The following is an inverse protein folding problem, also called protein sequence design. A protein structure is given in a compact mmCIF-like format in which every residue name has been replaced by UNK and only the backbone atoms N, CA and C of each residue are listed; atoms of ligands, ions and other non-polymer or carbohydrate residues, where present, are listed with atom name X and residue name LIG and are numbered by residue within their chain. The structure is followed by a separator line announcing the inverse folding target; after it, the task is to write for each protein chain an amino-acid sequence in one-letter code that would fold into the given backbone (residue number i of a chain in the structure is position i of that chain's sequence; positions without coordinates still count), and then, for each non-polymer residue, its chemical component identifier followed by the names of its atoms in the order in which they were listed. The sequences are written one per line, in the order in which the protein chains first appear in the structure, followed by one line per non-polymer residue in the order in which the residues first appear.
data_IF_222745684423
#
_entry.id   IF_222745684423
#
_cell.length_a   1.000
_cell.length_b   1.000
_cell.length_c   1.000
_cell.angle_alpha   90.00
_cell.angle_beta   90.00
_cell.angle_gamma   90.00
#
_symmetry.space_group_name_H-M   'P 1'
#
loop_
_entity.id
_entity.type
_entity.pdbx_description
1 polymer ?
#
# COMPACT_ATOMS: atom_id res chain seq x y z
N UNK A 1 38.73 6.79 -2.02
CA UNK A 1 37.79 6.95 -0.99
C UNK A 1 36.49 6.65 -1.66
N UNK A 2 36.05 5.97 -1.90
CA UNK A 2 34.76 5.70 -2.77
C UNK A 2 33.39 5.56 -2.34
N UNK A 3 32.65 6.25 -1.99
CA UNK A 3 31.31 6.36 -1.51
C UNK A 3 30.78 5.42 -2.52
N UNK A 4 30.48 4.51 -1.56
CA UNK A 4 29.39 3.04 -1.68
C UNK A 4 28.13 3.92 -1.71
N UNK A 5 27.68 4.60 -3.10
CA UNK A 5 26.36 4.54 -2.77
C UNK A 5 25.52 3.40 -2.97
N UNK A 6 25.08 3.27 -1.48
CA UNK A 6 23.97 1.92 -1.44
C UNK A 6 23.22 2.50 -2.19
N UNK A 7 22.71 1.29 -3.31
CA UNK A 7 21.47 1.90 -3.94
C UNK A 7 20.13 1.40 -2.50
N UNK A 8 19.99 1.92 -1.80
CA UNK A 8 19.14 1.85 -0.57
C UNK A 8 17.80 1.53 -1.48
N UNK A 9 17.72 -0.11 -1.54
CA UNK A 9 16.49 -0.61 -1.97
C UNK A 9 15.44 -0.06 -1.04
N UNK A 10 14.03 0.48 -1.62
CA UNK A 10 13.22 1.37 -1.30
C UNK A 10 12.59 -0.01 -0.28
N UNK A 11 12.93 -1.28 0.35
CA UNK A 11 12.10 -1.88 1.18
C UNK A 11 12.20 -1.46 2.37
N UNK A 12 13.19 -0.87 2.96
CA UNK A 12 13.01 -0.56 3.87
C UNK A 12 11.97 0.62 4.42
N UNK A 13 11.86 1.59 3.89
CA UNK A 13 11.18 2.52 4.19
C UNK A 13 9.41 2.15 3.01
N UNK A 14 9.29 1.13 2.63
CA UNK A 14 7.95 0.42 2.25
C UNK A 14 7.79 -0.39 3.82
N UNK A 15 8.34 -1.40 4.32
CA UNK A 15 8.42 -2.02 5.93
C UNK A 15 7.96 -1.00 7.02
N UNK A 16 8.76 0.26 6.50
CA UNK A 16 7.95 0.83 7.64
C UNK A 16 7.17 1.64 7.46
N UNK A 17 6.22 2.06 6.58
CA UNK A 17 5.05 2.49 5.82
C UNK A 17 3.83 1.23 6.40
N UNK A 18 4.40 -0.07 6.39
CA UNK A 18 3.34 -0.91 6.08
C UNK A 18 3.10 -1.07 7.61
N UNK A 19 4.18 -1.22 8.32
CA UNK A 19 4.15 -0.92 9.96
C UNK A 19 3.57 0.10 10.80
N UNK A 20 3.76 1.50 10.38
CA UNK A 20 2.72 2.27 10.39
C UNK A 20 1.31 2.23 10.29
N UNK A 21 0.80 1.38 9.31
CA UNK A 21 -0.56 1.51 8.46
C UNK A 21 -1.26 0.54 9.55
N UNK A 22 -0.66 -0.67 9.93
CA UNK A 22 -0.56 -1.95 10.41
C UNK A 22 -1.14 -1.31 12.16
N UNK A 23 -0.08 -0.30 12.79
CA UNK A 23 0.37 0.47 13.78
C UNK A 23 -1.71 1.83 13.90
N UNK A 24 -1.81 2.37 12.94
CA UNK A 24 -2.90 2.86 12.51
C UNK A 24 -3.91 2.62 13.09
N UNK A 25 -4.74 0.90 12.12
CA UNK A 25 -5.49 0.43 12.35
C UNK A 25 -5.61 -0.27 13.44
N UNK A 26 -4.59 -1.00 14.11
CA UNK A 26 -4.69 -0.99 15.60
C UNK A 26 -5.45 -0.12 16.30
N UNK A 27 -4.03 0.95 16.65
CA UNK A 27 -4.68 1.94 17.16
C UNK A 27 -6.11 3.25 17.25
N UNK A 28 -6.32 2.79 16.09
CA UNK A 28 -7.71 3.67 16.09
C UNK A 28 -8.83 2.41 16.64
N UNK A 29 -8.54 1.49 15.89
CA UNK A 29 -9.53 -0.18 16.84
C UNK A 29 -9.75 0.03 18.25
N UNK A 30 -8.55 0.46 18.91
CA UNK A 30 -8.86 1.07 20.23
C UNK A 30 -8.75 1.58 20.98
N UNK A 31 -9.07 3.36 20.20
CA UNK A 31 -9.49 4.32 21.06
C UNK A 31 -10.51 4.50 20.59
N UNK A 32 -11.16 4.61 21.37
CA UNK A 32 -12.66 5.15 22.01
C UNK A 32 -12.81 6.64 22.23
N UNK A 33 -12.52 6.95 21.12
CA UNK A 33 -12.86 8.80 21.29
C UNK A 33 -13.50 9.07 20.17
N UNK A 34 -14.68 9.10 19.87
CA UNK A 34 -15.60 9.33 18.65
C UNK A 34 -14.98 10.82 17.67
N UNK A 35 -14.95 12.08 18.97
CA UNK A 35 -14.48 13.56 18.42
C UNK A 35 -13.26 13.41 17.61
N UNK A 36 -11.83 12.61 18.08
CA UNK A 36 -10.74 12.25 17.58
C UNK A 36 -10.54 11.43 16.37
N UNK A 37 -11.59 10.80 15.38
CA UNK A 37 -11.73 10.11 14.86
C UNK A 37 -11.37 10.47 13.07
N UNK A 38 -12.56 11.84 13.07
CA UNK A 38 -11.91 12.26 11.63
C UNK A 38 -10.70 13.00 11.49
N UNK A 39 -10.13 13.72 12.86
CA UNK A 39 -8.77 14.53 12.84
C UNK A 39 -7.70 13.60 12.55
N UNK A 40 -7.59 12.25 13.36
CA UNK A 40 -6.91 10.97 12.89
C UNK A 40 -6.90 10.44 11.38
N UNK A 41 -7.87 9.86 11.30
CA UNK A 41 -7.73 10.00 9.26
C UNK A 41 -7.25 10.45 8.50
N UNK A 42 -7.58 12.12 8.81
CA UNK A 42 -6.83 13.21 7.64
C UNK A 42 -5.43 12.86 8.28
N UNK A 43 -4.96 13.02 9.50
CA UNK A 43 -3.55 13.13 9.53
C UNK A 43 -3.13 11.47 9.14
N UNK A 44 -3.65 11.03 9.69
CA UNK A 44 -3.21 9.43 8.38
C UNK A 44 -3.20 9.66 7.04
N UNK A 45 -4.13 10.00 6.07
CA UNK A 45 -3.85 10.71 4.90
C UNK A 45 -3.12 11.70 3.97
N UNK A 46 -2.91 12.34 5.85
CA UNK A 46 -1.38 13.60 5.33
C UNK A 46 -0.16 12.64 5.24
N UNK A 47 0.04 11.84 6.06
CA UNK A 47 1.34 10.95 6.53
C UNK A 47 1.75 10.12 5.57
N UNK A 48 0.77 9.51 4.71
CA UNK A 48 0.59 8.67 4.22
C UNK A 48 0.94 9.02 2.44
N UNK A 49 0.22 10.35 1.91
CA UNK A 49 0.64 11.01 0.88
C UNK A 49 2.17 11.73 1.30
N UNK A 50 2.52 11.82 2.18
CA UNK A 50 4.13 12.06 2.22
C UNK A 50 4.97 11.10 2.09
N UNK A 51 4.45 10.17 3.01
CA UNK A 51 5.54 9.20 2.88
C UNK A 51 5.68 8.38 1.50
N UNK A 52 4.43 8.07 0.49
CA UNK A 52 4.14 7.58 -0.41
C UNK A 52 5.36 8.19 -1.80
N UNK A 53 4.85 9.94 -1.71
CA UNK A 53 5.57 10.39 -2.23
C UNK A 53 7.17 10.43 -2.00
N UNK A 54 7.74 9.74 -0.65
CA UNK A 54 8.93 10.01 -0.77
C UNK A 54 9.99 8.15 -1.37
N UNK A 55 9.03 7.36 -1.58
CA UNK A 55 9.03 6.32 -2.85
C UNK A 55 8.79 6.33 -4.55
N UNK A 56 9.13 7.54 -4.59
CA UNK A 56 9.08 7.91 -6.02
C UNK A 56 8.19 8.33 -6.73
N UNK A 57 7.36 7.51 -6.55
CA UNK A 57 5.70 7.58 -7.48
C UNK A 57 4.49 8.58 -6.88
N UNK A 58 5.16 9.93 -7.74
CA UNK A 58 4.52 11.81 -7.29
C UNK A 58 3.26 11.46 -7.90
N UNK A 59 3.11 11.21 -9.05
CA UNK A 59 1.78 11.44 -9.73
C UNK A 59 0.77 10.78 -9.40
N UNK A 60 0.50 9.48 -8.81
CA UNK A 60 -0.19 8.32 -7.50
C UNK A 60 -0.28 8.12 -6.52
N UNK A 61 0.52 9.14 -5.62
CA UNK A 61 0.55 9.45 -4.29
C UNK A 61 -0.60 9.36 -3.70
N UNK A 62 -1.37 10.18 -4.29
CA UNK A 62 -2.63 10.90 -3.04
C UNK A 62 -3.52 9.68 -3.73
N UNK A 63 -3.98 9.29 -4.97
CA UNK A 63 -5.12 8.10 -4.80
C UNK A 63 -4.34 7.15 -4.57
N UNK A 64 -3.39 6.64 -4.08
CA UNK A 64 -2.90 5.23 -3.42
C UNK A 64 -2.80 5.59 -1.74
N UNK A 65 -2.62 6.75 -1.19
CA UNK A 65 -2.89 7.34 0.06
C UNK A 65 -4.32 7.12 0.48
N UNK A 66 -5.21 7.88 -0.17
CA UNK A 66 -6.77 7.58 -0.55
C UNK A 66 -7.29 6.51 -0.01
N UNK A 67 -6.95 5.69 -1.16
CA UNK A 67 -6.66 3.47 -1.16
C UNK A 67 -6.45 3.25 -0.04
N UNK A 68 -5.82 3.88 0.47
CA UNK A 68 -5.06 3.21 1.72
C UNK A 68 -6.08 3.43 3.01
N UNK A 69 -5.89 4.68 3.06
CA UNK A 69 -7.11 5.21 3.88
C UNK A 69 -8.65 4.91 4.60
N UNK A 70 -9.11 4.54 2.93
CA UNK A 70 -10.34 3.85 2.57
C UNK A 70 -10.29 2.17 3.33
N UNK A 71 -9.25 1.51 2.82
CA UNK A 71 -8.90 0.55 3.45
C UNK A 71 -8.86 0.07 5.14
N UNK A 72 -8.13 0.82 5.27
CA UNK A 72 -7.54 0.94 6.61
C UNK A 72 -9.44 1.25 7.73
N UNK A 73 -9.91 2.29 7.13
CA UNK A 73 -10.98 2.95 7.65
C UNK A 73 -12.83 1.54 7.81
N UNK A 74 -12.22 0.97 6.40
CA UNK A 74 -13.31 -0.40 6.14
C UNK A 74 -12.72 -1.55 7.31
N UNK A 75 -11.53 -1.42 7.05
CA UNK A 75 -10.88 -2.62 7.98
C UNK A 75 -11.62 -2.64 9.69
N UNK A 76 -11.41 -1.71 10.15
CA UNK A 76 -11.54 -1.04 11.93
C UNK A 76 -13.00 -0.77 11.58
N UNK A 77 -14.09 -0.53 11.08
CA UNK A 77 -15.67 -0.83 10.76
C UNK A 77 -15.85 -2.07 10.92
N UNK A 78 -15.70 -2.85 10.14
CA UNK A 78 -15.46 -4.45 9.66
C UNK A 78 -14.95 -5.18 11.05
N UNK A 79 -14.06 -4.69 11.70
CA UNK A 79 -13.43 -5.48 12.68
C UNK A 79 -14.06 -5.25 14.28
N UNK A 80 -14.59 -4.09 14.03
CA UNK A 80 -15.92 -3.67 15.00
C UNK A 80 -16.82 -4.80 15.01
N UNK A 81 -17.61 -5.06 13.80
CA UNK A 81 -18.47 -5.72 13.74
C UNK A 81 -18.26 -7.30 14.45
N UNK A 82 -16.70 -7.57 13.42
CA UNK A 82 -16.29 -9.02 14.35
C UNK A 82 -16.63 -8.88 15.29
N UNK A 83 -15.77 -7.93 15.86
CA UNK A 83 -15.82 -7.78 17.58
C UNK A 83 -17.51 -7.75 18.67
N UNK A 84 -18.65 -7.11 18.07
CA UNK A 84 -19.73 -7.24 18.35
C UNK A 84 -20.17 -8.73 18.78
N UNK A 85 -20.14 -9.54 17.36
CA UNK A 85 -20.69 -11.25 17.13
C UNK A 85 -19.24 -12.14 18.20
N UNK A 86 -18.31 -11.82 17.98
CA UNK A 86 -17.62 -12.71 19.26
C UNK A 86 -17.81 -12.55 20.68
N UNK A 87 -18.65 -10.92 21.06
CA UNK A 87 -19.02 -10.26 22.91
C UNK A 87 -19.99 -11.63 22.33
N UNK A 88 -21.24 -11.66 21.54
CA UNK A 88 -22.24 -12.25 21.99
C UNK A 88 -22.01 -13.21 21.67
N UNK A 89 -21.22 -14.41 21.17
CA UNK A 89 -20.54 -15.90 21.01
C UNK A 89 -20.16 -16.06 22.63
N UNK A 90 -19.45 -14.93 22.74
CA UNK A 90 -18.41 -15.62 24.11
C UNK A 90 -19.35 -15.24 25.69
N UNK A 91 -20.17 -14.14 25.51
CA UNK A 91 -21.22 -14.17 26.64
C UNK A 91 -22.34 -13.95 26.92
N UNK A 92 -23.11 -14.25 25.72
CA UNK A 92 -24.73 -14.35 25.19
C UNK A 92 -25.00 -15.67 25.49
N UNK A 93 -26.13 -15.37 25.69
CA UNK A 93 -27.26 -16.49 26.09
C UNK A 93 -27.88 -16.54 25.14
N UNK A 94 -28.06 -18.11 24.48
CA UNK A 94 -29.27 -18.77 23.95
C UNK A 94 -30.53 -18.65 24.42
N UNK A 95 -31.62 -17.88 23.96
CA UNK A 95 -32.92 -17.80 24.39
C UNK A 95 -34.02 -18.21 23.12
N UNK A 96 -35.01 -18.65 23.39
CA UNK A 96 -35.82 -18.81 23.06
C UNK A 96 -36.96 -17.75 22.71
N UNK A 97 -37.43 -17.04 21.75
CA UNK A 97 -37.87 -15.81 21.75
C UNK A 97 -39.20 -15.63 20.36
N UNK A 98 -40.01 -15.13 21.17
CA UNK A 98 -40.94 -14.52 19.46
C UNK A 98 -41.27 -13.67 19.05
N UNK A 99 -41.30 -12.99 18.12
CA UNK A 99 -40.99 -11.93 17.64
C UNK A 99 -42.63 -11.09 17.62
N UNK A 100 -42.33 -10.29 18.34
CA UNK A 100 -44.19 -9.35 18.53
C UNK A 100 -43.98 -7.88 18.34
N UNK A 101 -43.18 -7.76 17.24
CA UNK A 101 -43.38 -6.47 16.52
C UNK A 101 -42.35 -6.88 15.26
N UNK A 102 -42.43 -5.97 14.02
CA UNK A 102 -41.94 -5.55 13.23
C UNK A 102 -41.89 -4.15 12.70
N UNK A 103 -40.96 -3.05 12.38
CA UNK A 103 -41.07 -2.54 11.99
C UNK A 103 -40.19 -1.64 10.59
N UNK A 104 -39.86 -0.77 9.58
CA UNK A 104 -38.81 -0.78 8.88
C UNK A 104 -38.40 0.82 9.09
N UNK A 105 -37.21 0.62 9.03
CA UNK A 105 -36.82 2.21 8.72
C UNK A 105 -37.65 2.92 7.52
N UNK A 106 -38.12 4.38 7.75
CA UNK A 106 -38.60 4.98 6.41
C UNK A 106 -37.42 4.94 5.27
N UNK A 107 -38.17 4.83 4.05
CA UNK A 107 -37.14 4.43 2.78
C UNK A 107 -36.24 6.33 2.77
N UNK A 108 -35.14 6.02 2.81
CA UNK A 108 -33.96 7.20 2.98
C UNK A 108 -34.07 6.63 1.36
N UNK A 109 -34.55 7.21 0.21
CA UNK A 109 -33.65 6.93 -1.27
C UNK A 109 -33.39 6.02 -1.64
N UNK A 110 -32.19 5.34 -2.44
CA UNK A 110 -31.97 4.47 -3.11
C UNK A 110 -31.43 2.87 -2.09
N UNK A 111 -30.64 3.33 -1.28
CA UNK A 111 -30.45 2.44 0.24
C UNK A 111 -31.13 1.41 0.70
N UNK A 112 -31.36 -0.17 0.97
CA UNK A 112 -31.81 -0.45 1.32
C UNK A 112 -32.71 -0.35 2.81
N UNK A 113 -33.68 -1.51 3.11
CA UNK A 113 -34.56 -0.88 4.18
C UNK A 113 -34.44 -2.13 5.27
N UNK A 114 -33.52 -1.07 6.29
CA UNK A 114 -33.43 -2.19 7.69
C UNK A 114 -34.46 -3.08 7.91
N UNK A 115 -35.29 -4.45 8.75
CA UNK A 115 -36.34 -4.61 9.37
C UNK A 115 -35.84 -4.72 10.77
N UNK A 116 -36.69 -4.69 11.85
CA UNK A 116 -36.15 -4.34 13.09
C UNK A 116 -37.31 -4.96 13.68
N UNK A 117 -36.85 -6.08 14.79
CA UNK A 117 -37.68 -6.94 15.23
C UNK A 117 -37.77 -7.00 17.07
N UNK A 118 -39.16 -6.46 17.55
CA UNK A 118 -38.92 -6.37 19.12
C UNK A 118 -38.86 -7.98 19.32
N UNK A 119 -38.53 -9.08 20.23
CA UNK A 119 -38.29 -10.18 20.69
C UNK A 119 -38.73 -10.21 22.08
N UNK A 120 -39.79 -11.10 22.72
CA UNK A 120 -40.22 -11.35 23.68
C UNK A 120 -40.18 -12.96 24.28
N UNK A 121 -39.57 -13.43 25.06
CA UNK A 121 -38.98 -14.62 25.44
C UNK A 121 -40.46 -15.49 26.43
N UNK A 122 -40.25 -16.75 25.99
CA UNK A 122 -41.06 -17.67 26.51
C UNK A 122 -41.78 -17.02 27.97
N UNK A 123 -41.53 -16.61 28.77
CA UNK A 123 -41.95 -16.16 30.09
C UNK A 123 -42.43 -14.92 30.21
N UNK A 124 -42.96 -14.17 28.44
CA UNK A 124 -43.48 -12.95 28.49
C UNK A 124 -42.70 -11.77 28.72
N UNK A 125 -41.43 -11.68 29.17
CA UNK A 125 -40.33 -10.92 29.54
C UNK A 125 -39.89 -10.16 27.91
N UNK A 126 -39.22 -9.17 28.14
CA UNK A 126 -38.96 -8.58 26.57
C UNK A 126 -37.71 -8.81 26.52
N UNK A 127 -36.82 -9.33 25.31
CA UNK A 127 -35.36 -9.44 25.21
C UNK A 127 -34.78 -8.55 25.40
N UNK A 128 -33.67 -8.54 26.28
CA UNK A 128 -32.92 -6.94 26.97
C UNK A 128 -31.98 -6.35 25.16
N UNK A 129 -31.59 -5.13 25.30
CA UNK A 129 -31.10 -4.23 24.60
C UNK A 129 -31.89 -3.77 23.51
N UNK A 130 -30.99 -3.66 22.04
CA UNK A 130 -31.51 -3.08 21.38
C UNK A 130 -32.22 -4.11 20.00
N UNK A 131 -33.58 -3.49 19.68
CA UNK A 131 -34.08 -4.55 18.45
C UNK A 131 -33.01 -5.31 17.57
N UNK A 132 -33.75 -6.84 17.50
CA UNK A 132 -32.59 -7.42 16.41
C UNK A 132 -33.21 -6.86 14.83
N UNK A 133 -32.00 -6.91 14.12
CA UNK A 133 -31.60 -5.82 12.85
C UNK A 133 -31.43 -6.95 11.76
N UNK A 134 -32.31 -7.06 10.48
CA UNK A 134 -31.80 -7.92 9.67
C UNK A 134 -32.16 -6.70 8.27
N UNK A 135 -31.09 -7.22 7.02
CA UNK A 135 -31.12 -6.12 5.88
C UNK A 135 -32.24 -6.40 4.68
N UNK A 136 -33.09 -7.37 5.46
CA UNK A 136 -34.01 -8.06 4.80
C UNK A 136 -35.51 -8.36 5.53
N UNK A 137 -36.30 -8.29 4.84
CA UNK A 137 -37.48 -9.22 5.97
C UNK A 137 -37.63 -10.30 6.01
N UNK A 138 -37.01 -10.92 6.72
CA UNK A 138 -37.35 -12.52 7.09
C UNK A 138 -38.36 -13.31 8.16
N UNK A 139 -38.38 -12.21 8.86
CA UNK A 139 -39.27 -13.06 9.98
C UNK A 139 -40.54 -12.06 10.20
N UNK A 140 -41.32 -13.44 10.30
CA UNK A 140 -42.95 -12.76 10.57
C UNK A 140 -43.49 -12.57 11.95
N UNK A 141 -44.51 -11.62 12.73
CA UNK A 141 -44.91 -11.46 13.80
C UNK A 141 -45.76 -12.40 14.32
N UNK A 142 -45.44 -13.54 15.18
CA UNK A 142 -45.79 -14.58 16.11
C UNK A 142 -44.18 -15.47 15.43
N UNK A 143 -43.44 -15.37 14.40
CA UNK A 143 -42.79 -16.74 14.45
C UNK A 143 -41.47 -16.69 16.25
N UNK A 144 -41.30 -17.87 16.25
CA UNK A 144 -40.25 -18.37 17.78
C UNK A 144 -39.15 -18.17 16.44
N UNK A 145 -38.01 -17.90 17.56
CA UNK A 145 -36.18 -17.45 16.94
C UNK A 145 -35.94 -17.99 17.79
N UNK A 146 -34.32 -18.99 18.05
CA UNK A 146 -33.52 -18.77 18.59
C UNK A 146 -32.62 -17.89 18.45
N UNK A 147 -32.46 -16.84 19.43
CA UNK A 147 -31.19 -16.00 19.25
C UNK A 147 -30.39 -16.06 20.66
N UNK A 148 -29.25 -15.20 20.30
CA UNK A 148 -28.02 -14.94 21.53
C UNK A 148 -28.08 -13.29 21.65
N UNK A 149 -28.95 -13.44 23.41
CA UNK A 149 -28.67 -12.23 23.52
C UNK A 149 -27.87 -11.93 24.50
N UNK A 150 -27.69 -10.27 24.49
CA UNK A 150 -26.28 -9.97 25.53
C UNK A 150 -26.90 -9.49 26.79
N UNK A 151 -26.50 -10.42 28.00
CA UNK A 151 -26.88 -10.27 29.24
C UNK A 151 -26.72 -8.42 29.81
N UNK A 152 -26.04 -7.95 29.09
CA UNK A 152 -25.63 -6.88 29.72
C UNK A 152 -25.99 -5.69 28.67
N UNK A 153 -27.04 -6.37 27.77
CA UNK A 153 -27.83 -5.43 26.92
C UNK A 153 -27.43 -4.24 26.40
N UNK A 154 -26.18 -4.26 26.04
CA UNK A 154 -25.25 -3.61 24.87
C UNK A 154 -25.20 -3.81 23.63
N UNK A 155 -25.85 -4.97 23.20
CA UNK A 155 -25.49 -5.75 21.81
C UNK A 155 -26.96 -5.99 21.62
N UNK A 156 -27.57 -5.84 20.24
CA UNK A 156 -28.59 -6.66 19.54
C UNK A 156 -28.77 -7.28 19.81
N UNK A 157 -29.90 -8.49 20.02
CA UNK A 157 -29.72 -10.32 19.91
C UNK A 157 -29.63 -10.15 18.36
N UNK A 158 -29.24 -11.26 18.27
CA UNK A 158 -28.60 -11.66 16.87
C UNK A 158 -28.64 -13.30 17.02
N UNK A 159 -29.26 -13.95 15.44
CA UNK A 159 -29.20 -15.38 15.32
C UNK A 159 -28.11 -16.01 15.57
N UNK A 160 -27.64 -17.09 15.92
CA UNK A 160 -26.82 -18.15 15.59
C UNK A 160 -26.18 -17.93 14.61
N UNK A 161 -26.85 -18.28 13.09
CA UNK A 161 -25.95 -18.11 11.66
C UNK A 161 -25.34 -16.65 11.71
N UNK A 162 -26.15 -15.57 12.18
CA UNK A 162 -25.94 -14.08 11.94
C UNK A 162 -24.20 -13.44 12.81
N UNK A 163 -24.89 -14.18 14.45
CA UNK A 163 -23.31 -13.66 15.24
C UNK A 163 -22.37 -15.08 15.18
N UNK A 164 -21.67 -14.57 13.14
CA UNK A 164 -20.59 -15.35 12.98
C UNK A 164 -19.30 -14.38 12.78
N UNK A 165 -18.60 -13.97 13.53
CA UNK A 165 -17.37 -13.27 12.99
C UNK A 165 -16.37 -13.78 12.09
N UNK A 166 -16.61 -15.27 11.56
CA UNK A 166 -15.37 -15.39 10.47
C UNK A 166 -15.70 -14.13 9.23
N UNK A 167 -16.49 -14.17 8.69
CA UNK A 167 -16.65 -13.46 7.20
C UNK A 167 -16.13 -11.97 7.81
N UNK A 168 -16.25 -11.42 8.96
CA UNK A 168 -15.85 -10.08 9.53
C UNK A 168 -14.57 -10.16 9.32
N UNK A 169 -13.95 -11.07 10.55
CA UNK A 169 -12.74 -11.31 10.55
C UNK A 169 -11.60 -11.42 9.24
N UNK A 170 -11.93 -12.05 8.06
CA UNK A 170 -11.61 -12.41 7.08
C UNK A 170 -11.59 -10.97 6.03
N UNK A 171 -12.83 -10.86 6.31
CA UNK A 171 -13.09 -9.15 5.34
C UNK A 171 -12.28 -8.10 5.63
N UNK A 172 -11.97 -7.86 7.39
CA UNK A 172 -11.04 -7.12 7.69
C UNK A 172 -9.60 -7.24 7.22
N UNK A 173 -9.30 -8.79 7.51
CA UNK A 173 -7.94 -8.97 7.25
C UNK A 173 -7.74 -8.30 5.48
N UNK A 174 -8.70 -9.00 4.87
CA UNK A 174 -8.45 -8.58 3.19
C UNK A 174 -8.16 -7.48 2.92
N UNK A 175 -8.80 -6.69 3.84
CA UNK A 175 -8.81 -5.14 3.36
C UNK A 175 -7.66 -4.31 4.16
N UNK A 176 -6.92 -4.97 4.91
CA UNK A 176 -5.50 -4.96 5.83
C UNK A 176 -4.34 -5.56 4.94
N UNK A 177 -4.63 -6.44 3.98
CA UNK A 177 -3.86 -7.13 3.03
C UNK A 177 -3.82 -6.06 1.84
N UNK A 178 -4.70 -5.49 1.09
CA UNK A 178 -5.35 -4.50 0.10
C UNK A 178 -4.38 -3.44 0.45
N UNK A 179 -4.74 -2.82 1.86
CA UNK A 179 -3.36 -1.72 2.20
C UNK A 179 -2.45 -1.77 1.81
N UNK A 180 -1.62 -2.70 2.47
CA UNK A 180 -0.19 -2.84 2.28
C UNK A 180 0.34 -3.34 0.99
N UNK A 181 -0.76 -3.90 0.47
CA UNK A 181 -0.59 -4.75 -1.39
C UNK A 181 -0.14 -3.22 -1.99
N UNK A 182 -0.91 -2.26 -1.72
CA UNK A 182 -1.48 -0.69 -2.48
C UNK A 182 0.48 0.06 -2.06
N UNK A 183 0.90 -0.29 -0.91
CA UNK A 183 2.43 0.28 -0.48
C UNK A 183 3.48 -0.60 -1.47
N UNK A 184 3.30 -1.75 -1.41
CA UNK A 184 4.18 -2.85 -1.87
C UNK A 184 4.18 -2.38 -3.80
N UNK A 185 2.98 -1.83 -4.20
CA UNK A 185 2.59 -1.32 -5.94
C UNK A 185 3.29 -0.41 -5.89
N UNK A 186 3.26 0.37 -5.11
CA UNK A 186 3.99 1.95 -5.27
C UNK A 186 5.44 2.11 -5.25
N UNK A 187 5.98 0.94 -3.88
CA UNK A 187 7.24 0.85 -4.03
C UNK A 187 7.68 -0.21 -4.98
N UNK A 188 7.63 -0.63 -5.75
CA UNK A 188 7.81 -1.73 -6.97
C UNK A 188 7.75 -0.41 -8.33
N UNK A 189 6.50 0.29 -8.39
CA UNK A 189 6.01 1.39 -9.28
C UNK A 189 7.35 2.54 -9.38
N UNK A 190 7.71 2.94 -8.24
CA UNK A 190 9.02 3.63 -7.73
C UNK A 190 10.47 3.73 -8.34
N UNK A 191 10.39 2.24 -8.03
CA UNK A 191 11.38 1.71 -8.12
C UNK A 191 11.99 1.16 -10.02
N UNK A 192 10.66 1.02 -10.63
CA UNK A 192 11.02 0.90 -12.36
C UNK A 192 11.23 2.23 -12.96
N UNK A 193 10.10 3.61 -12.20
CA UNK A 193 10.44 4.78 -13.21
C UNK A 193 11.80 5.16 -13.00
N UNK A 194 12.64 5.18 -11.00
CA UNK A 194 13.91 5.42 -11.37
C UNK A 194 14.74 4.31 -12.23
N UNK A 195 14.95 3.25 -12.48
CA UNK A 195 15.52 2.32 -13.29
C UNK A 195 15.34 2.86 -14.84
N UNK A 196 14.27 3.24 -15.52
CA UNK A 196 14.17 3.58 -16.79
C UNK A 196 14.90 5.23 -16.49
N UNK A 197 14.21 6.09 -15.50
CA UNK A 197 15.61 7.61 -16.07
C UNK A 197 16.83 7.12 -15.68
N UNK A 198 17.48 6.16 -14.91
CA UNK A 198 18.97 6.24 -15.50
C UNK A 198 19.56 5.84 -16.29
N UNK A 199 18.24 4.14 -17.31
CA UNK A 199 18.74 4.10 -18.15
C UNK A 199 18.72 5.13 -19.61
N UNK A 200 17.63 5.38 -19.68
CA UNK A 200 17.34 7.04 -20.40
C UNK A 200 19.12 8.40 -20.20
N UNK A 201 19.13 8.58 -19.19
CA UNK A 201 20.22 9.41 -18.91
C UNK A 201 21.58 8.56 -19.39
N UNK A 202 21.69 6.98 -18.83
CA UNK A 202 23.32 6.54 -19.53
C UNK A 202 23.23 6.62 -21.12
N UNK A 203 21.67 6.43 -21.82
CA UNK A 203 21.96 5.97 -23.29
C UNK A 203 21.89 7.56 -23.98
N UNK A 204 21.12 8.63 -23.06
CA UNK A 204 22.06 10.01 -23.71
C UNK A 204 23.81 10.42 -23.73
N UNK A 205 24.37 9.81 -22.96
CA UNK A 205 25.46 9.85 -22.80
C UNK A 205 26.16 9.03 -23.59
N UNK A 206 25.76 7.85 -23.74
CA UNK A 206 26.75 6.71 -24.67
C UNK A 206 26.55 7.49 -25.76
N UNK A 207 25.13 8.21 -26.24
CA UNK A 207 25.22 8.89 -28.00
C UNK A 207 26.21 9.80 -27.85
N UNK A 208 25.93 11.45 -26.64
CA UNK A 208 26.73 12.11 -26.62
C UNK A 208 28.47 11.64 -26.92
N UNK A 209 28.85 10.28 -26.01
CA UNK A 209 30.08 9.70 -26.42
C UNK A 209 30.47 9.58 -27.85
N UNK A 210 29.78 8.58 -28.30
CA UNK A 210 29.90 8.04 -29.92
C UNK A 210 29.62 9.58 -30.69
N UNK A 211 29.19 10.51 -30.55
CA UNK A 211 29.74 11.40 -31.32
C UNK A 211 30.42 12.24 -31.16
N UNK A 212 31.38 12.38 -29.54
CA UNK A 212 32.22 13.17 -29.21
C UNK A 212 33.13 11.97 -30.01
N UNK A 213 33.62 11.12 -30.31
CA UNK A 213 34.60 9.98 -30.20
C UNK A 213 34.44 10.20 -32.08
N UNK A 214 33.25 10.10 -32.71
CA UNK A 214 33.18 10.51 -34.33
C UNK A 214 33.90 12.23 -34.72
N UNK A 215 33.73 13.04 -33.80
CA UNK A 215 33.46 14.55 -34.45
C UNK A 215 35.35 14.95 -33.76
N UNK A 216 35.57 14.44 -32.53
CA UNK A 216 36.85 15.31 -31.97
C UNK A 216 38.04 15.24 -32.87
N UNK A 217 38.60 16.08 -32.95
CA UNK A 217 40.37 15.89 -33.59
C UNK A 217 41.55 15.09 -32.82
N UNK A 218 41.74 13.93 -33.28
CA UNK A 218 42.92 13.52 -32.54
C UNK A 218 43.85 14.42 -32.24
N UNK A 219 44.52 14.26 -30.99
CA UNK A 219 45.96 15.25 -30.96
C UNK A 219 47.18 14.80 -31.71
N UNK A 220 48.30 15.74 -31.63
CA UNK A 220 49.11 15.78 -32.04
C UNK A 220 49.96 14.02 -31.83
N UNK A 221 49.69 13.27 -31.22
CA UNK A 221 49.96 11.82 -31.21
C UNK A 221 48.83 10.74 -31.62
N UNK A 222 48.33 11.03 -32.02
CA UNK A 222 46.49 10.58 -32.94
C UNK A 222 45.56 9.91 -31.61
N UNK A 223 45.72 10.63 -30.47
CA UNK A 223 44.74 10.08 -29.21
C UNK A 223 43.49 11.09 -29.11
N UNK A 224 42.36 10.53 -28.98
CA UNK A 224 41.16 11.33 -28.59
C UNK A 224 41.32 11.49 -27.23
N UNK A 225 40.77 12.78 -26.57
CA UNK A 225 40.80 12.65 -24.80
C UNK A 225 39.69 13.13 -24.83
N UNK A 226 38.96 12.76 -23.99
CA UNK A 226 38.13 12.84 -23.31
C UNK A 226 38.12 12.84 -21.55
N UNK A 227 37.54 13.69 -20.72
CA UNK A 227 37.12 13.47 -19.15
C UNK A 227 36.38 12.75 -18.94
N UNK A 228 36.00 11.86 -17.94
CA UNK A 228 35.01 10.86 -17.56
C UNK A 228 33.86 11.99 -16.92
N UNK A 229 33.97 13.13 -16.02
CA UNK A 229 33.43 13.98 -15.75
C UNK A 229 32.48 14.36 -16.54
N UNK A 230 32.52 14.39 -18.05
CA UNK A 230 31.68 15.18 -19.29
C UNK A 230 30.54 14.16 -19.31
N UNK A 231 30.99 12.42 -18.56
CA UNK A 231 30.13 11.16 -18.92
C UNK A 231 30.03 10.26 -17.96
N UNK A 232 29.30 11.29 -16.57
CA UNK A 232 29.28 10.91 -15.78
C UNK A 232 28.64 9.06 -14.96
N UNK A 233 27.51 8.88 -15.89
CA UNK A 233 26.63 8.22 -15.87
C UNK A 233 27.73 6.68 -16.80
N UNK A 234 28.50 6.80 -17.65
CA UNK A 234 29.44 5.75 -18.16
C UNK A 234 30.23 5.22 -17.13
N UNK A 235 30.97 4.27 -16.79
CA UNK A 235 31.81 3.68 -16.54
C UNK A 235 33.25 3.06 -17.94
N UNK A 236 34.18 3.33 -16.92
CA UNK A 236 35.20 3.45 -18.27
C UNK A 236 35.52 2.45 -19.20
N UNK A 237 35.30 1.22 -18.55
CA UNK A 237 34.50 0.09 -19.37
C UNK A 237 33.53 -0.39 -20.40
N UNK A 238 32.45 0.70 -19.78
CA UNK A 238 31.76 1.28 -21.24
C UNK A 238 31.90 2.22 -21.85
N UNK A 239 32.04 2.97 -21.68
CA UNK A 239 33.18 3.81 -22.74
C UNK A 239 34.13 3.15 -23.57
N UNK A 240 35.24 2.39 -23.10
CA UNK A 240 35.89 1.58 -23.95
C UNK A 240 35.16 0.59 -24.58
N UNK A 241 34.20 -0.16 -23.91
CA UNK A 241 33.00 -0.77 -25.59
C UNK A 241 32.51 -0.07 -26.90
N UNK A 242 32.42 1.23 -26.01
CA UNK A 242 31.72 2.15 -27.60
C UNK A 242 32.53 2.65 -27.93
N UNK A 243 33.46 2.76 -27.56
CA UNK A 243 34.93 3.28 -28.55
C UNK A 243 35.75 2.08 -29.25
N UNK A 244 35.52 0.98 -29.16
CA UNK A 244 35.63 -0.15 -29.79
C UNK A 244 34.32 -0.28 -30.92
N UNK A 245 33.12 -0.49 -30.54
CA UNK A 245 32.01 -0.25 -31.45
C UNK A 245 32.15 1.17 -32.59
N UNK A 246 33.41 1.92 -32.63
CA UNK A 246 33.71 3.36 -32.99
C UNK A 246 34.63 2.92 -33.84
N UNK A 247 35.14 1.48 -33.88
CA UNK A 247 36.62 1.49 -34.16
C UNK A 247 38.17 1.93 -33.60
N UNK A 248 37.65 2.51 -32.05
CA UNK A 248 39.29 2.88 -31.43
C UNK A 248 39.54 1.55 -30.24
N UNK A 249 40.63 1.92 -29.99
CA UNK A 249 40.98 1.31 -28.26
C UNK A 249 40.77 2.06 -27.52
N UNK A 250 40.70 1.50 -26.33
CA UNK A 250 40.69 2.57 -24.87
C UNK A 250 42.84 2.20 -24.51
N UNK A 251 42.96 2.90 -24.07
CA UNK A 251 43.96 3.07 -22.84
C UNK A 251 43.97 2.69 -21.54
N UNK A 252 44.13 1.91 -21.47
CA UNK A 252 44.38 1.24 -19.85
C UNK A 252 44.86 2.01 -18.57
N UNK A 253 45.87 2.44 -18.81
CA UNK A 253 46.55 3.63 -18.37
C UNK A 253 46.69 4.98 -18.97
N UNK A 254 44.92 5.29 -18.59
CA UNK A 254 44.59 6.60 -19.19
C UNK A 254 45.73 7.77 -17.91
N UNK A 255 45.78 8.69 -18.61
CA UNK A 255 46.55 9.72 -17.89
C UNK A 255 45.56 10.51 -16.43
N UNK A 256 46.02 10.27 -15.16
CA UNK A 256 45.30 11.00 -13.94
C UNK A 256 44.04 11.89 -14.45
N UNK A 257 43.01 10.64 -14.81
CA UNK A 257 41.48 11.80 -15.12
C UNK A 257 41.56 11.86 -16.91
N UNK A 258 41.79 11.65 -17.45
CA UNK A 258 40.81 11.64 -18.73
C UNK A 258 41.18 10.04 -19.63
N UNK A 259 40.42 9.71 -20.01
CA UNK A 259 40.07 8.67 -21.25
C UNK A 259 40.73 8.93 -21.97
N UNK A 260 41.53 7.95 -22.82
CA UNK A 260 42.24 8.16 -23.89
C UNK A 260 41.75 6.98 -25.09
N UNK A 261 41.48 7.58 -26.46
CA UNK A 261 41.34 6.59 -27.17
C UNK A 261 41.94 7.03 -28.98
N UNK A 262 42.41 5.60 -29.45
CA UNK A 262 42.83 5.46 -30.59
C UNK A 262 43.42 4.12 -31.46
N UNK A 263 42.97 4.52 -32.38
CA UNK A 263 42.82 2.95 -33.46
C UNK A 263 43.99 2.37 -33.01
N UNK A 264 45.14 2.19 -32.36
CA UNK A 264 46.25 1.57 -31.58
C UNK A 264 46.72 1.94 -30.36
N UNK A 265 46.73 0.88 -29.12
CA UNK A 265 46.93 1.57 -27.81
C UNK A 265 48.04 1.08 -27.38
N UNK A 266 48.78 1.26 -26.03
CA UNK A 266 49.59 0.50 -25.41
C UNK A 266 49.47 -0.43 -24.61
N UNK A 267 48.20 -0.51 -23.64
CA UNK A 267 47.59 -1.17 -23.01
C UNK A 267 46.07 -0.93 -23.17
N UNK A 268 45.46 -1.81 -23.81
CA UNK A 268 43.86 -1.92 -23.94
C UNK A 268 43.17 -2.24 -22.64
N UNK A 269 42.25 -1.54 -22.15
CA UNK A 269 41.16 -1.60 -21.19
C UNK A 269 40.43 -3.46 -21.53
N UNK A 270 40.28 -3.98 -21.01
CA UNK A 270 39.70 -5.27 -20.84
C UNK A 270 38.17 -5.22 -21.02
N UNK A 271 37.27 -5.43 -21.86
CA UNK A 271 35.88 -5.49 -22.38
C UNK A 271 35.12 -6.38 -21.05
N UNK A 272 35.25 -7.32 -20.99
CA UNK A 272 34.58 -8.54 -19.96
C UNK A 272 34.70 -7.72 -18.38
#
# INVERSE_FOLDING_TARGET
MSDEVTHRTPVIPAVGIGAYVLAVIAGVYFLDVSALQIPLWVAHAVVLALLIRRLGAKESSVYAALFVVLTSASAVYVMGLARDDLTLQRRGEKVTATVVKEWRDPAEGRKGRDSHYTLRREDGTRVPGPPLTTTSDVYDVGQTLTVIEDPDAELAPETPGQANATAEILGASALALAALGAVGWMTWKGARKEKDVDTGAQAAQEEKLREALRTYPADRRGYIKLHPEDYPALTHQRAARIAWETGLRTEAAGNRGSWRFKETVVEEVPLD
#
